data_IF_901609255552
#
_entry.id   IF_901609255552
#
_cell.length_a   1.000
_cell.length_b   1.000
_cell.length_c   1.000
_cell.angle_alpha   90.00
_cell.angle_beta   90.00
_cell.angle_gamma   90.00
#
_symmetry.space_group_name_H-M   'P 1'
#
loop_
_entity.id
_entity.type
_entity.pdbx_description
1 polymer ?
#
# COMPACT_ATOMS: atom_id res chain seq x y z
N UNK A 1 -17.70 -14.94 -24.54
CA UNK A 1 -17.88 -13.55 -23.91
C UNK A 1 -18.72 -12.38 -24.29
N UNK A 2 -19.90 -12.60 -24.60
CA UNK A 2 -20.83 -11.42 -24.61
C UNK A 2 -21.90 -11.81 -22.57
N UNK A 3 -21.58 -13.06 -22.87
CA UNK A 3 -22.00 -13.68 -21.53
C UNK A 3 -21.80 -13.56 -20.28
N UNK A 4 -20.29 -13.86 -20.40
CA UNK A 4 -19.45 -13.53 -18.96
C UNK A 4 -19.07 -11.87 -18.83
N UNK A 5 -19.36 -11.08 -19.93
CA UNK A 5 -19.28 -10.15 -19.46
C UNK A 5 -20.72 -9.42 -18.96
N UNK A 6 -21.77 -10.15 -19.53
CA UNK A 6 -23.64 -9.88 -18.83
C UNK A 6 -23.44 -10.36 -17.40
N UNK A 7 -22.47 -11.49 -17.17
CA UNK A 7 -22.77 -11.99 -15.68
C UNK A 7 -21.90 -11.41 -14.92
N UNK A 8 -20.55 -10.22 -15.58
CA UNK A 8 -20.09 -9.97 -14.47
C UNK A 8 -20.90 -8.49 -14.16
N UNK A 9 -21.48 -7.85 -15.18
CA UNK A 9 -21.98 -6.39 -15.17
C UNK A 9 -23.03 -6.90 -13.93
N UNK A 10 -24.04 -8.13 -14.21
CA UNK A 10 -24.86 -8.36 -13.40
C UNK A 10 -24.35 -8.22 -12.18
N UNK A 11 -23.28 -8.57 -11.77
CA UNK A 11 -22.80 -9.25 -10.18
C UNK A 11 -22.29 -8.36 -9.76
N UNK A 12 -21.50 -6.87 -10.34
CA UNK A 12 -20.71 -5.90 -10.03
C UNK A 12 -21.90 -4.94 -9.92
N UNK A 13 -22.89 -4.86 -10.92
CA UNK A 13 -23.45 -3.59 -10.87
C UNK A 13 -23.86 -3.18 -9.30
N UNK A 14 -24.73 -3.87 -9.08
CA UNK A 14 -25.38 -3.41 -7.70
C UNK A 14 -24.17 -2.38 -6.31
N UNK A 15 -22.80 -3.58 -6.32
CA UNK A 15 -22.10 -3.26 -5.75
C UNK A 15 -21.48 -1.97 -6.03
N UNK A 16 -21.60 -1.74 -7.24
CA UNK A 16 -20.79 -0.32 -8.06
C UNK A 16 -21.77 1.02 -7.90
N UNK A 17 -23.23 0.84 -7.37
CA UNK A 17 -23.98 1.59 -7.64
C UNK A 17 -24.06 2.08 -6.04
N UNK A 18 -23.93 0.94 -5.27
CA UNK A 18 -24.15 1.17 -3.90
C UNK A 18 -22.58 2.08 -3.18
N UNK A 19 -21.93 2.05 -3.94
CA UNK A 19 -20.56 2.49 -4.06
C UNK A 19 -20.56 3.81 -4.39
N UNK A 20 -21.29 4.48 -5.13
CA UNK A 20 -21.63 5.10 -5.61
C UNK A 20 -22.41 6.31 -4.56
N UNK A 21 -23.31 5.23 -4.58
CA UNK A 21 -24.45 6.41 -3.35
C UNK A 21 -23.77 6.13 -2.16
N UNK A 22 -22.69 5.42 -1.28
CA UNK A 22 -22.06 5.71 -0.44
C UNK A 22 -21.20 6.82 -0.54
N UNK A 23 -20.77 6.74 -1.43
CA UNK A 23 -19.65 8.13 -1.79
C UNK A 23 -20.56 9.40 -2.41
N UNK A 24 -21.60 9.39 -2.75
CA UNK A 24 -22.56 10.67 -2.46
C UNK A 24 -23.26 10.92 -1.54
N UNK A 25 -23.25 10.08 -0.37
CA UNK A 25 -23.85 10.47 1.16
C UNK A 25 -22.56 10.56 1.73
N UNK A 26 -21.42 10.39 1.76
CA UNK A 26 -20.37 10.75 2.64
C UNK A 26 -20.11 11.99 2.16
N UNK A 27 -19.70 12.56 0.92
CA UNK A 27 -19.45 13.88 0.10
C UNK A 27 -20.84 14.78 0.80
N UNK A 28 -21.92 14.24 0.76
CA UNK A 28 -23.36 15.59 1.82
C UNK A 28 -22.70 15.86 3.20
N UNK A 29 -22.38 14.62 4.05
CA UNK A 29 -22.19 14.79 4.72
C UNK A 29 -20.90 15.23 5.87
N UNK A 30 -19.81 15.34 4.39
CA UNK A 30 -18.89 15.96 4.66
C UNK A 30 -18.57 17.38 4.54
N UNK A 31 -19.72 17.78 4.02
CA UNK A 31 -19.85 19.29 3.78
C UNK A 31 -20.67 19.93 4.29
N UNK A 32 -22.17 18.97 5.54
CA UNK A 32 -22.60 19.24 6.28
C UNK A 32 -21.46 19.73 7.59
N UNK A 33 -20.94 19.04 7.81
CA UNK A 33 -19.73 18.63 8.69
C UNK A 33 -19.16 20.04 8.90
N UNK A 34 -18.38 20.36 7.65
CA UNK A 34 -17.59 21.53 7.65
C UNK A 34 -18.20 22.62 8.51
N UNK A 35 -19.18 22.85 8.45
CA UNK A 35 -20.15 23.83 9.41
C UNK A 35 -20.79 23.59 10.39
N UNK A 36 -20.51 22.89 10.43
CA UNK A 36 -21.02 21.95 11.93
C UNK A 36 -19.76 21.81 13.39
N UNK A 37 -18.97 21.60 12.43
CA UNK A 37 -17.74 20.97 13.50
C UNK A 37 -17.07 22.58 14.37
N UNK A 38 -16.81 22.13 15.63
CA UNK A 38 -16.28 23.63 15.96
C UNK A 38 -15.15 22.77 16.60
N UNK A 39 -13.99 23.42 16.55
CA UNK A 39 -12.52 23.29 17.62
C UNK A 39 -12.81 23.55 19.04
N UNK A 40 -12.83 23.12 20.08
CA UNK A 40 -13.03 23.13 21.23
C UNK A 40 -11.33 22.97 21.88
N UNK A 41 -11.77 23.77 22.94
CA UNK A 41 -10.26 23.77 24.02
C UNK A 41 -9.70 22.51 24.10
N UNK A 42 -10.42 21.50 24.77
CA UNK A 42 -10.13 20.59 25.21
C UNK A 42 -10.24 19.24 23.76
N UNK A 43 -10.03 19.52 22.56
CA UNK A 43 -10.20 18.61 21.98
C UNK A 43 -9.22 17.64 21.70
N UNK A 44 -9.57 15.94 21.84
CA UNK A 44 -8.99 15.17 21.96
C UNK A 44 -8.45 14.74 20.97
N UNK A 45 -7.43 13.88 20.54
CA UNK A 45 -6.60 13.33 19.42
C UNK A 45 -7.19 11.93 18.73
N UNK A 46 -7.23 11.76 17.84
CA UNK A 46 -7.38 10.86 17.26
C UNK A 46 -6.12 10.50 16.36
N UNK A 47 -5.10 9.65 17.06
CA UNK A 47 -3.59 9.17 16.43
C UNK A 47 -3.22 8.26 14.96
N UNK A 48 -3.04 8.47 13.78
CA UNK A 48 -2.64 7.48 12.89
C UNK A 48 -1.22 7.52 12.49
N UNK A 49 -1.02 6.29 12.72
CA UNK A 49 0.65 6.32 12.88
C UNK A 49 0.49 5.95 11.06
N UNK A 50 1.14 6.29 10.11
CA UNK A 50 1.43 6.18 9.03
C UNK A 50 0.25 6.44 8.06
N UNK A 51 0.75 7.21 6.72
CA UNK A 51 -0.08 8.06 5.65
C UNK A 51 0.02 7.40 4.18
N UNK A 52 0.48 6.06 4.55
CA UNK A 52 -0.14 5.49 3.36
C UNK A 52 -1.55 5.15 3.10
N UNK A 53 -1.73 4.14 1.52
CA UNK A 53 -3.00 3.82 1.64
C UNK A 53 -4.04 3.87 2.44
N UNK A 54 -3.98 3.38 3.39
CA UNK A 54 -4.78 2.91 4.31
C UNK A 54 -4.98 3.71 5.40
N UNK A 55 -3.76 4.51 5.82
CA UNK A 55 -4.08 5.25 7.31
C UNK A 55 -3.81 6.67 6.61
N UNK A 56 -3.92 6.70 5.07
CA UNK A 56 -3.95 8.10 4.57
C UNK A 56 -5.30 8.73 4.44
N UNK A 57 -6.24 7.16 3.64
CA UNK A 57 -7.86 7.51 3.54
C UNK A 57 -8.59 7.47 5.37
N UNK A 58 -7.83 6.65 5.92
CA UNK A 58 -8.41 6.84 7.75
C UNK A 58 -8.69 8.05 7.74
N UNK A 59 -7.54 8.69 7.77
CA UNK A 59 -7.23 10.34 8.32
C UNK A 59 -7.69 11.33 7.86
N UNK A 60 -8.12 11.18 6.33
CA UNK A 60 -8.86 11.53 5.69
C UNK A 60 -10.53 11.72 6.05
N UNK A 61 -10.54 10.15 6.28
CA UNK A 61 -12.15 10.39 6.28
C UNK A 61 -12.74 10.77 7.50
N UNK A 62 -11.62 10.59 9.04
CA UNK A 62 -12.12 10.90 10.00
C UNK A 62 -11.66 12.62 10.24
N UNK A 63 -11.35 13.15 9.34
CA UNK A 63 -11.11 14.24 9.02
C UNK A 63 -12.57 14.98 8.77
N UNK A 64 -13.32 14.20 8.28
CA UNK A 64 -14.73 14.61 7.27
C UNK A 64 -15.79 14.31 8.08
N UNK A 65 -15.52 13.14 8.86
CA UNK A 65 -16.87 12.73 9.92
C UNK A 65 -16.20 12.75 11.60
N UNK A 66 -15.21 13.22 12.31
CA UNK A 66 -15.19 13.31 13.29
C UNK A 66 -15.78 14.57 14.12
N UNK A 67 -16.57 14.15 15.05
CA UNK A 67 -17.45 15.11 15.60
C UNK A 67 -16.83 16.08 16.74
N UNK A 68 -17.04 17.39 16.53
CA UNK A 68 -16.67 18.40 17.82
C UNK A 68 -15.95 17.68 18.81
N UNK A 69 -15.04 18.45 19.51
CA UNK A 69 -14.10 17.93 20.50
C UNK A 69 -13.29 16.57 20.36
N UNK A 70 -13.32 16.42 18.91
CA UNK A 70 -11.89 15.45 18.42
C UNK A 70 -11.46 16.33 17.59
N UNK A 71 -10.14 15.43 17.03
CA UNK A 71 -9.03 15.93 15.51
C UNK A 71 -8.39 15.26 15.58
N UNK A 72 -7.97 14.86 13.96
CA UNK A 72 -6.81 13.88 13.25
C UNK A 72 -5.65 14.51 14.08
N UNK A 73 -4.29 13.43 14.40
CA UNK A 73 -2.84 13.77 14.09
C UNK A 73 -2.58 13.24 13.28
N UNK A 74 -2.04 12.57 12.03
CA UNK A 74 -1.36 11.73 11.11
C UNK A 74 -0.29 12.19 11.34
N UNK A 75 0.70 11.17 12.17
CA UNK A 75 2.33 10.74 11.95
C UNK A 75 2.69 10.03 11.01
N UNK A 76 3.79 10.98 9.93
CA UNK A 76 3.98 9.96 8.89
C UNK A 76 5.91 10.16 8.69
N UNK A 77 6.32 9.01 8.60
CA UNK A 77 7.79 9.53 8.22
C UNK A 77 8.40 10.18 6.96
N UNK A 78 7.86 10.17 5.95
CA UNK A 78 8.03 10.31 4.67
C UNK A 78 7.27 11.68 3.86
N UNK A 79 7.88 12.46 4.06
CA UNK A 79 7.61 14.00 3.09
C UNK A 79 6.34 14.01 2.15
N UNK A 80 6.23 12.79 1.23
CA UNK A 80 5.11 12.90 0.65
C UNK A 80 4.70 11.51 0.94
N UNK A 81 3.22 11.14 -0.06
CA UNK A 81 2.43 10.17 -0.25
C UNK A 81 3.10 9.52 -1.01
N UNK A 82 3.55 8.32 -0.96
CA UNK A 82 4.52 7.73 -1.88
C UNK A 82 3.52 6.27 -2.84
N UNK A 83 3.14 6.72 -4.28
CA UNK A 83 2.94 6.06 -4.97
C UNK A 83 3.12 4.80 -5.42
N UNK A 84 3.05 3.86 -4.48
CA UNK A 84 4.43 2.66 -4.83
C UNK A 84 4.13 1.14 -6.07
N UNK A 85 2.84 1.72 -6.30
CA UNK A 85 2.33 0.89 -7.56
C UNK A 85 3.04 1.60 -8.92
N UNK A 86 3.65 2.69 -8.69
CA UNK A 86 4.32 3.25 -9.97
C UNK A 86 5.94 2.96 -9.74
N UNK A 87 6.54 3.02 -8.47
CA UNK A 87 7.79 2.19 -8.52
C UNK A 87 8.53 1.29 -9.37
N UNK A 88 7.67 0.41 -9.80
CA UNK A 88 8.58 -0.19 -10.89
C UNK A 88 8.73 0.10 -12.22
N UNK A 89 7.93 1.00 -12.33
CA UNK A 89 7.46 1.45 -13.59
C UNK A 89 8.75 2.34 -13.72
N UNK A 90 8.54 3.09 -12.92
CA UNK A 90 9.87 4.85 -13.04
C UNK A 90 11.06 4.09 -12.28
N UNK A 91 11.40 2.85 -11.99
CA UNK A 91 12.59 2.30 -11.93
C UNK A 91 13.08 2.20 -13.33
N UNK A 92 12.48 1.92 -14.42
CA UNK A 92 12.88 1.58 -15.84
C UNK A 92 12.49 2.33 -16.14
N UNK A 93 11.96 3.90 -16.45
CA UNK A 93 11.38 5.05 -17.17
C UNK A 93 11.80 5.86 -16.64
N UNK A 94 13.22 6.78 -17.59
CA UNK A 94 13.29 8.11 -16.64
C UNK A 94 12.54 9.21 -16.94
N UNK A 95 12.65 10.54 -15.97
CA UNK A 95 11.79 11.96 -16.54
C UNK A 95 10.41 11.96 -15.62
N UNK A 96 10.28 10.99 -15.02
CA UNK A 96 8.96 10.71 -13.96
C UNK A 96 8.84 10.11 -12.76
N UNK A 97 9.73 10.01 -12.70
CA UNK A 97 9.73 9.88 -10.88
C UNK A 97 9.20 10.67 -10.07
N UNK A 98 9.35 11.80 -10.28
CA UNK A 98 8.97 13.34 -8.79
C UNK A 98 7.37 12.76 -9.14
N UNK A 99 6.49 12.06 -10.24
CA UNK A 99 5.23 11.70 -10.37
C UNK A 99 4.54 10.34 -9.15
N UNK A 100 5.02 9.83 -8.68
CA UNK A 100 5.27 8.32 -7.63
C UNK A 100 5.17 9.01 -6.29
N UNK A 101 5.32 11.10 -6.05
CA UNK A 101 5.32 11.18 -4.79
C UNK A 101 4.39 12.48 -4.59
N UNK A 102 3.42 12.71 -3.93
CA UNK A 102 1.98 13.06 -3.94
C UNK A 102 2.26 14.00 -2.92
N UNK A 103 2.41 15.58 -2.50
CA UNK A 103 2.17 15.82 -1.18
C UNK A 103 0.77 16.01 -0.81
N UNK A 104 1.34 15.57 1.12
CA UNK A 104 -0.03 15.48 1.77
C UNK A 104 -0.90 16.82 2.03
N UNK A 105 -0.95 17.76 1.46
CA UNK A 105 -1.55 18.90 1.70
C UNK A 105 -2.80 18.98 1.42
N UNK A 106 -3.14 18.40 0.09
CA UNK A 106 -4.09 17.45 -0.07
C UNK A 106 -5.03 16.70 0.53
N UNK A 107 -4.20 15.63 1.69
CA UNK A 107 -4.74 14.74 2.09
C UNK A 107 -5.84 15.15 3.24
N UNK A 108 -5.73 16.22 3.93
CA UNK A 108 -7.22 16.96 4.41
C UNK A 108 -8.51 16.86 3.90
N UNK A 109 -8.12 16.74 2.33
CA UNK A 109 -9.53 16.92 1.73
C UNK A 109 -10.43 18.43 1.74
N UNK A 110 -11.15 18.74 0.42
CA UNK A 110 -11.38 19.93 0.51
C UNK A 110 -12.24 20.49 1.80
N UNK A 111 -12.78 19.29 1.80
CA UNK A 111 -14.30 19.26 2.79
C UNK A 111 -14.02 19.50 4.26
N UNK A 112 -12.69 19.46 4.84
CA UNK A 112 -12.36 19.36 5.93
C UNK A 112 -12.42 20.45 6.55
N UNK A 113 -12.78 20.53 8.01
CA UNK A 113 -13.04 21.50 8.81
C UNK A 113 -11.84 22.25 8.98
N UNK A 114 -11.40 23.36 9.00
CA UNK A 114 -10.35 24.59 9.42
C UNK A 114 -10.11 23.31 11.29
N UNK A 115 -8.26 23.13 11.52
CA UNK A 115 -8.27 22.95 12.76
C UNK A 115 -8.31 21.46 12.75
N UNK A 116 -9.17 20.46 12.25
CA UNK A 116 -9.37 19.34 12.50
C UNK A 116 -8.21 18.29 12.17
N UNK A 117 -7.53 18.55 11.12
CA UNK A 117 -6.28 17.93 10.51
C UNK A 117 -5.07 18.46 10.88
N UNK A 118 -3.98 17.81 11.29
CA UNK A 118 -2.36 18.01 11.52
C UNK A 118 -1.78 17.07 10.92
N UNK A 119 -0.90 17.26 10.51
CA UNK A 119 0.20 16.11 9.96
C UNK A 119 1.50 16.47 11.09
N UNK A 120 2.42 15.38 10.94
CA UNK A 120 3.43 15.78 11.71
C UNK A 120 4.08 15.27 11.49
N UNK A 121 5.33 15.16 10.27
CA UNK A 121 6.47 14.27 9.29
C UNK A 121 7.86 13.85 10.63
N UNK A 122 7.51 13.06 11.52
CA UNK A 122 7.69 12.37 12.07
C UNK A 122 7.95 10.79 12.10
N UNK A 123 8.83 10.28 13.24
CA UNK A 123 8.51 8.66 13.24
C UNK A 123 8.40 8.75 14.58
N UNK A 124 7.28 7.27 14.69
CA UNK A 124 6.67 6.77 16.29
C UNK A 124 7.81 5.95 16.54
N UNK A 125 8.54 6.07 17.84
CA UNK A 125 9.28 4.51 18.21
C UNK A 125 8.50 4.21 19.26
N UNK A 126 7.62 4.49 20.15
CA UNK A 126 6.91 3.74 20.44
C UNK A 126 5.71 4.10 21.09
N UNK A 127 4.59 3.70 22.20
CA UNK A 127 3.27 4.26 22.47
C UNK A 127 3.09 4.11 23.77
N UNK A 128 2.60 4.51 24.95
CA UNK A 128 2.07 4.04 26.14
C UNK A 128 0.12 3.99 25.83
N UNK A 129 -0.43 3.59 26.85
CA UNK A 129 -2.02 3.87 26.91
C UNK A 129 -2.63 5.09 26.15
N UNK A 130 -1.96 5.96 26.63
CA UNK A 130 -2.37 8.09 26.53
C UNK A 130 -1.71 8.34 25.70
N UNK A 131 -0.09 8.08 25.27
CA UNK A 131 0.70 8.95 24.30
C UNK A 131 1.41 7.86 23.04
N UNK A 132 1.86 8.97 22.05
CA UNK A 132 2.74 8.47 20.74
C UNK A 132 3.81 8.88 21.40
N UNK A 133 4.84 7.90 21.45
CA UNK A 133 6.71 8.77 21.14
C UNK A 133 7.12 9.13 19.95
N UNK A 134 7.57 10.24 19.74
CA UNK A 134 8.26 10.08 18.41
C UNK A 134 9.69 10.08 18.47
N UNK A 135 10.36 10.06 17.17
CA UNK A 135 11.67 10.13 17.58
C UNK A 135 12.45 11.53 17.64
N UNK A 136 12.20 12.42 17.82
CA UNK A 136 12.28 13.86 17.55
C UNK A 136 12.09 14.16 19.16
N UNK A 137 11.31 12.89 20.46
CA UNK A 137 11.79 13.47 22.07
C UNK A 137 9.86 13.95 21.84
N UNK A 138 9.07 13.97 21.15
CA UNK A 138 7.96 14.64 21.24
C UNK A 138 7.05 13.59 21.89
N UNK A 139 6.08 14.14 22.88
CA UNK A 139 4.69 12.46 22.37
C UNK A 139 3.57 13.63 22.05
N UNK A 140 2.73 12.58 21.54
CA UNK A 140 1.31 13.53 21.66
C UNK A 140 -0.05 12.18 22.20
N UNK A 141 -0.38 13.03 22.99
CA UNK A 141 -1.76 12.01 24.03
C UNK A 141 -2.64 12.01 22.63
N UNK A 142 -3.18 11.10 22.94
CA UNK A 142 -4.29 10.28 21.95
C UNK A 142 -5.71 9.97 23.08
N UNK A 143 -6.99 9.86 22.66
CA UNK A 143 -8.15 9.44 22.40
C UNK A 143 -8.27 7.82 22.55
N UNK A 144 -7.84 7.89 20.68
CA UNK A 144 -7.88 6.67 20.07
C UNK A 144 -6.96 6.58 19.46
N UNK A 145 -5.92 5.49 18.92
CA UNK A 145 -4.50 5.20 18.21
C UNK A 145 -5.17 4.24 16.79
N UNK A 146 -4.25 4.23 15.63
CA UNK A 146 -4.71 3.46 14.15
C UNK A 146 -3.24 3.52 13.86
N UNK A 147 -2.56 2.01 14.23
CA UNK A 147 -1.35 2.16 13.54
C UNK A 147 -1.95 1.12 12.20
N UNK A 148 -1.05 1.88 11.11
CA UNK A 148 -1.03 1.35 9.33
C UNK A 148 0.05 1.62 8.77
N UNK A 149 1.41 1.10 9.51
CA UNK A 149 2.75 1.33 9.53
C UNK A 149 3.11 0.32 8.31
N UNK A 150 2.15 -0.11 7.68
CA UNK A 150 2.17 -1.06 7.10
C UNK A 150 3.57 -2.04 7.14
N UNK A 151 4.00 -2.52 5.65
CA UNK A 151 5.15 -3.55 5.86
C UNK A 151 6.73 -2.76 5.06
N UNK A 152 8.22 -3.45 5.32
CA UNK A 152 9.08 -3.10 5.28
C UNK A 152 9.11 -4.20 3.58
N UNK A 153 10.17 -3.63 2.65
CA UNK A 153 10.44 -4.56 1.57
C UNK A 153 11.37 -3.39 0.79
N UNK A 154 11.94 -4.40 0.06
CA UNK A 154 13.50 -3.74 -0.80
C UNK A 154 13.33 -2.75 -1.72
N UNK A 155 14.09 -2.42 -2.14
CA UNK A 155 14.10 -1.54 -3.66
C UNK A 155 13.43 -2.36 -4.54
N UNK A 156 12.73 -2.10 -5.73
CA UNK A 156 11.85 -0.58 -5.94
C UNK A 156 10.68 -0.79 -5.18
N UNK A 157 10.44 -1.98 -4.87
CA UNK A 157 8.74 -2.01 -4.19
C UNK A 157 8.73 -1.05 -2.97
N UNK A 158 9.75 -0.58 -2.19
CA UNK A 158 9.84 0.45 -1.38
C UNK A 158 10.79 0.83 -1.04
N UNK A 159 11.22 2.58 -1.15
CA UNK A 159 12.25 3.45 -1.16
C UNK A 159 12.79 3.51 0.27
N UNK A 160 14.17 3.52 0.59
CA UNK A 160 14.42 3.63 2.12
C UNK A 160 14.37 5.67 2.36
N UNK A 161 14.64 5.97 1.26
CA UNK A 161 14.82 7.62 1.61
C UNK A 161 13.11 7.99 1.92
N UNK A 162 13.28 9.20 2.55
CA UNK A 162 12.25 10.02 3.18
C UNK A 162 11.72 10.92 2.75
N UNK A 163 12.93 12.02 2.01
CA UNK A 163 12.29 12.94 1.41
C UNK A 163 11.92 12.79 0.11
N UNK A 164 11.39 13.56 -0.58
CA UNK A 164 11.03 13.41 -2.07
C UNK A 164 12.01 13.20 -3.13
N UNK A 165 13.30 14.35 -2.93
CA UNK A 165 13.96 14.03 -4.09
C UNK A 165 14.98 13.71 -3.37
N UNK A 166 15.28 12.86 -2.67
CA UNK A 166 16.07 11.53 -2.60
C UNK A 166 15.55 10.56 -2.97
N UNK A 167 14.03 10.13 -2.65
CA UNK A 167 13.71 9.04 -2.96
C UNK A 167 13.38 9.13 -5.07
N UNK A 168 13.40 10.62 -5.36
CA UNK A 168 13.29 10.33 -6.96
C UNK A 168 14.99 10.15 -7.07
N UNK A 169 15.65 10.38 -6.66
CA UNK A 169 17.63 9.94 -6.56
C UNK A 169 17.64 8.32 -7.02
N UNK A 170 17.13 7.87 -5.67
CA UNK A 170 17.41 6.54 -5.58
C UNK A 170 16.34 5.62 -6.85
N UNK A 171 15.70 6.33 -7.20
CA UNK A 171 14.61 5.76 -8.57
C UNK A 171 15.86 5.83 -9.88
N UNK A 172 16.72 6.86 -9.90
CA UNK A 172 17.25 7.29 -11.21
C UNK A 172 18.84 6.73 -10.94
N UNK A 173 19.51 6.41 -9.74
CA UNK A 173 20.58 5.65 -9.56
C UNK A 173 20.37 3.99 -9.87
N UNK A 174 18.82 3.32 -9.95
CA UNK A 174 18.65 1.76 -10.68
C UNK A 174 18.23 2.41 -11.85
N UNK A 175 17.70 3.01 -12.59
CA UNK A 175 16.96 3.36 -13.49
C UNK A 175 19.12 3.51 -14.30
N UNK A 176 19.52 3.89 -13.92
CA UNK A 176 21.06 4.36 -14.26
C UNK A 176 21.70 2.89 -14.91
N UNK A 177 21.45 1.78 -13.08
CA UNK A 177 22.01 0.26 -13.00
C UNK A 177 21.55 -0.38 -14.06
N UNK A 178 20.03 -0.51 -14.56
CA UNK A 178 19.23 -0.76 -15.47
C UNK A 178 20.03 -0.61 -16.37
N UNK A 179 20.01 0.47 -17.10
CA UNK A 179 20.95 1.07 -18.14
C UNK A 179 22.10 0.21 -18.88
N UNK A 180 23.02 0.67 -17.92
CA UNK A 180 24.09 0.55 -17.55
C UNK A 180 24.64 -1.40 -18.14
N UNK A 181 23.56 -2.32 -17.48
CA UNK A 181 23.96 -3.57 -16.93
C UNK A 181 23.20 -4.21 -18.23
N UNK A 182 23.48 -5.08 -19.24
CA UNK A 182 23.39 -6.08 -19.87
C UNK A 182 22.26 -7.54 -19.45
N UNK A 183 23.35 -7.95 -17.81
CA UNK A 183 22.59 -9.15 -17.67
C UNK A 183 22.08 -8.58 -16.08
N UNK A 184 20.62 -9.05 -16.37
CA UNK A 184 19.88 -8.43 -15.26
C UNK A 184 18.99 -9.86 -14.51
N UNK A 185 19.40 -9.99 -13.12
CA UNK A 185 18.73 -11.13 -12.62
C UNK A 185 17.51 -10.44 -11.61
N UNK A 186 15.79 -10.67 -11.38
CA UNK A 186 14.83 -10.20 -10.73
C UNK A 186 14.69 -11.14 -9.88
N UNK A 187 14.41 -11.22 -8.77
CA UNK A 187 14.74 -12.61 -7.49
C UNK A 187 13.30 -11.99 -6.74
N UNK A 188 12.10 -12.77 -7.60
CA UNK A 188 10.76 -12.79 -6.56
C UNK A 188 9.81 -12.36 -8.03
N UNK A 189 9.02 -13.74 -8.21
CA UNK A 189 7.83 -13.12 -9.05
C UNK A 189 6.52 -12.96 -8.65
N UNK A 190 6.61 -12.16 -7.51
CA UNK A 190 5.04 -11.39 -7.26
C UNK A 190 4.88 -10.30 -7.96
N UNK A 191 3.99 -9.71 -7.72
CA UNK A 191 3.58 -8.21 -9.06
C UNK A 191 5.06 -7.90 -9.05
N UNK A 192 5.38 -6.66 -8.06
CA UNK A 192 6.56 -6.24 -8.63
C UNK A 192 7.94 -6.47 -9.37
N UNK A 193 7.89 -7.98 -9.53
CA UNK A 193 9.05 -8.58 -9.87
C UNK A 193 8.33 -8.94 -11.27
N UNK A 194 7.46 -9.12 -11.47
CA UNK A 194 6.50 -9.74 -12.43
C UNK A 194 6.78 -8.58 -13.65
N UNK A 195 5.71 -6.86 -13.36
CA UNK A 195 6.23 -5.80 -13.64
C UNK A 195 7.01 -5.42 -14.17
N UNK A 196 8.50 -5.55 -13.39
CA UNK A 196 9.89 -4.94 -13.64
C UNK A 196 10.33 -5.75 -14.81
N UNK A 197 10.21 -7.04 -14.16
CA UNK A 197 11.21 -8.07 -15.63
C UNK A 197 10.22 -7.69 -16.98
N UNK A 198 8.73 -7.41 -17.32
CA UNK A 198 7.99 -6.69 -18.47
C UNK A 198 8.71 -5.58 -18.54
N UNK A 199 8.75 -4.61 -17.54
CA UNK A 199 9.05 -3.10 -18.15
C UNK A 199 10.45 -2.84 -18.73
N UNK A 200 11.79 -4.11 -18.30
CA UNK A 200 12.38 -3.98 -18.75
C UNK A 200 13.16 -4.70 -19.91
N UNK A 201 12.92 -5.78 -20.40
CA UNK A 201 12.50 -5.94 -21.36
C UNK A 201 11.63 -5.48 -22.76
N UNK A 202 10.34 -4.71 -22.29
CA UNK A 202 9.58 -3.05 -22.66
C UNK A 202 10.70 -2.35 -23.16
N UNK A 203 11.25 -1.95 -22.61
CA UNK A 203 11.98 -0.62 -23.03
C UNK A 203 13.52 -0.86 -23.16
N UNK A 204 14.02 -2.12 -23.20
CA UNK A 204 15.58 -2.73 -23.25
C UNK A 204 15.50 -3.72 -23.89
N UNK A 205 15.02 -4.31 -25.10
CA UNK A 205 14.66 -5.04 -25.21
C UNK A 205 15.61 -6.52 -25.74
N UNK A 206 17.16 -5.87 -25.95
CA UNK A 206 18.83 -6.46 -26.17
C UNK A 206 19.19 -6.83 -24.70
N UNK A 207 18.23 -6.27 -23.72
CA UNK A 207 19.07 -7.28 -22.21
C UNK A 207 18.82 -8.36 -22.03
N UNK A 208 19.70 -9.68 -21.58
CA UNK A 208 19.24 -10.76 -20.30
C UNK A 208 18.60 -10.31 -19.28
N UNK A 209 16.88 -10.69 -19.31
CA UNK A 209 16.57 -10.54 -17.74
C UNK A 209 16.21 -12.13 -17.96
N UNK A 210 16.88 -12.22 -16.16
CA UNK A 210 16.43 -13.60 -15.25
C UNK A 210 15.18 -13.23 -14.42
N UNK A 211 14.22 -14.46 -14.25
CA UNK A 211 13.43 -13.57 -13.39
C UNK A 211 13.40 -15.29 -12.52
N UNK A 212 13.75 -15.41 -11.46
CA UNK A 212 14.17 -16.35 -10.64
C UNK A 212 12.93 -16.45 -9.42
N UNK A 213 12.31 -17.46 -9.02
CA UNK A 213 11.66 -17.44 -7.95
C UNK A 213 11.42 -18.91 -7.18
N UNK A 214 10.54 -18.42 -5.82
CA UNK A 214 10.82 -20.10 -4.99
C UNK A 214 9.92 -20.97 -5.32
N UNK A 215 9.11 -20.43 -6.06
CA UNK A 215 7.92 -21.42 -6.12
C UNK A 215 7.47 -21.85 -7.51
N UNK A 216 7.00 -22.94 -8.06
CA UNK A 216 6.67 -23.33 -8.85
C UNK A 216 5.74 -22.30 -9.84
N UNK A 217 5.08 -21.20 -9.13
CA UNK A 217 3.85 -20.90 -9.97
C UNK A 217 4.20 -19.45 -9.95
N UNK A 218 4.45 -18.15 -11.13
CA UNK A 218 4.19 -17.11 -10.54
C UNK A 218 3.17 -16.79 -9.85
N UNK A 219 3.42 -15.33 -9.49
CA UNK A 219 1.69 -14.75 -8.46
C UNK A 219 1.41 -15.67 -8.10
N UNK A 220 1.61 -16.30 -6.83
CA UNK A 220 1.34 -17.99 -6.30
C UNK A 220 0.05 -17.49 -5.75
N UNK A 221 -0.35 -16.42 -4.97
CA UNK A 221 -2.09 -15.73 -4.63
C UNK A 221 -2.75 -15.83 -5.30
N UNK A 222 -2.62 -16.29 -6.59
CA UNK A 222 -3.27 -15.87 -7.94
C UNK A 222 -3.39 -17.40 -8.75
N UNK A 223 -4.82 -17.87 -9.19
CA UNK A 223 -5.17 -18.80 -9.53
C UNK A 223 -4.11 -19.32 -10.91
N UNK A 224 -3.70 -20.44 -11.15
CA UNK A 224 -2.80 -21.13 -12.43
C UNK A 224 -3.13 -20.49 -13.90
N UNK A 225 -4.64 -19.98 -13.97
CA UNK A 225 -4.26 -19.54 -15.60
C UNK A 225 -4.00 -18.26 -15.40
N UNK A 226 -3.57 -17.46 -14.55
CA UNK A 226 -2.65 -16.06 -14.54
C UNK A 226 -1.66 -16.54 -14.90
N UNK A 227 -1.01 -17.67 -13.78
CA UNK A 227 0.64 -17.57 -14.24
C UNK A 227 0.90 -18.56 -15.31
N UNK A 228 0.01 -19.22 -16.13
CA UNK A 228 0.37 -19.71 -17.68
C UNK A 228 0.23 -18.51 -18.50
N UNK A 229 -0.99 -17.88 -18.13
CA UNK A 229 -0.98 -16.43 -19.16
C UNK A 229 0.30 -15.89 -18.75
N UNK A 230 0.99 -15.56 -18.11
CA UNK A 230 1.92 -14.38 -17.65
C UNK A 230 3.16 -14.86 -17.86
N UNK A 231 3.22 -16.19 -17.81
CA UNK A 231 4.61 -17.24 -17.91
C UNK A 231 4.57 -17.05 -19.83
N UNK A 232 3.35 -17.50 -20.56
CA UNK A 232 3.82 -17.31 -22.15
C UNK A 232 4.06 -16.00 -22.29
N UNK A 233 3.35 -14.97 -22.05
CA UNK A 233 3.92 -13.63 -21.98
C UNK A 233 5.53 -12.84 -21.87
N UNK A 234 6.05 -13.39 -20.89
CA UNK A 234 7.37 -12.99 -20.33
C UNK A 234 8.35 -13.68 -21.35
N UNK A 235 7.85 -15.02 -21.75
CA UNK A 235 8.76 -16.04 -22.56
C UNK A 235 8.72 -15.19 -23.87
N UNK A 236 7.20 -14.86 -24.34
CA UNK A 236 7.46 -13.92 -25.54
C UNK A 236 7.97 -12.47 -25.81
N UNK A 237 8.38 -12.19 -24.67
CA UNK A 237 9.18 -10.55 -24.31
C UNK A 237 10.79 -11.14 -23.85
N UNK A 238 10.88 -12.36 -24.30
CA UNK A 238 12.57 -13.17 -23.80
C UNK A 238 13.00 -12.74 -22.86
N UNK A 239 11.94 -13.34 -21.55
CA UNK A 239 12.19 -13.23 -19.81
C UNK A 239 12.44 -14.50 -19.95
N UNK A 240 13.96 -15.17 -19.37
CA UNK A 240 14.07 -16.14 -19.05
C UNK A 240 13.36 -16.43 -17.36
N UNK A 241 12.98 -18.04 -16.99
CA UNK A 241 11.98 -17.95 -15.79
C UNK A 241 12.95 -18.92 -15.13
N UNK A 242 13.51 -19.23 -14.05
CA UNK A 242 14.03 -19.90 -12.97
C UNK A 242 12.40 -20.19 -12.00
N UNK A 243 12.05 -21.16 -12.11
CA UNK A 243 10.92 -21.18 -10.94
C UNK A 243 11.24 -22.48 -10.17
N UNK A 244 10.52 -22.77 -8.73
CA UNK A 244 11.31 -23.78 -7.99
C UNK A 244 12.42 -23.25 -7.19
N UNK A 245 13.08 -22.02 -7.06
CA UNK A 245 14.68 -21.57 -6.72
C UNK A 245 14.64 -20.31 -6.10
N UNK A 246 15.58 -20.77 -5.31
CA UNK A 246 15.50 -19.70 -3.80
C UNK A 246 17.04 -20.01 -3.75
N UNK A 247 17.93 -18.61 -4.26
CA UNK A 247 19.07 -18.25 -4.51
C UNK A 247 19.51 -17.89 -3.42
N UNK A 248 21.01 -17.75 -2.78
CA UNK A 248 21.46 -17.14 -2.22
C UNK A 248 22.23 -15.84 -3.14
N UNK A 249 21.52 -14.38 -2.30
CA UNK A 249 21.74 -14.07 -2.80
C UNK A 249 22.67 -12.94 -1.57
N UNK A 250 23.89 -11.97 -1.95
CA UNK A 250 25.06 -11.67 -0.77
C UNK A 250 23.91 -10.47 -0.52
N UNK A 251 24.66 -9.83 0.57
CA UNK A 251 23.86 -8.23 1.06
C UNK A 251 24.48 -7.16 0.14
N UNK A 252 23.21 -6.74 -0.70
CA UNK A 252 24.20 -5.98 -1.56
C UNK A 252 24.09 -4.76 -1.10
N UNK A 253 25.19 -3.81 -0.85
CA UNK A 253 25.13 -2.46 -0.74
C UNK A 253 25.10 -1.24 -1.59
N UNK A 254 25.53 -1.89 -2.93
CA UNK A 254 25.43 -0.75 -4.15
C UNK A 254 24.38 -0.75 -5.71
N UNK A 255 24.21 -1.93 -5.53
CA UNK A 255 23.44 -2.65 -7.23
C UNK A 255 24.97 -3.01 -7.86
N UNK A 256 26.01 -3.69 -7.05
CA UNK A 256 26.91 -4.12 -8.01
C UNK A 256 26.88 -5.15 -9.01
N UNK A 257 28.00 -5.39 -9.95
CA UNK A 257 28.08 -7.36 -9.85
C UNK A 257 28.01 -8.31 -9.21
N UNK A 258 27.35 -9.13 -9.22
CA UNK A 258 26.86 -10.38 -8.21
C UNK A 258 26.64 -11.75 -8.62
N UNK A 259 27.49 -12.35 -7.64
CA UNK A 259 27.34 -13.98 -7.98
C UNK A 259 26.19 -13.90 -7.31
N UNK A 260 25.58 -15.11 -7.73
CA UNK A 260 23.96 -15.59 -7.39
C UNK A 260 24.39 -17.21 -7.31
N UNK A 261 24.31 -17.66 -6.07
CA UNK A 261 24.02 -19.27 -6.01
C UNK A 261 23.02 -19.80 -5.85
N UNK A 262 22.55 -20.92 -6.54
CA UNK A 262 21.46 -21.71 -6.76
C UNK A 262 21.49 -23.35 -5.60
N UNK A 263 20.44 -23.99 -5.55
CA UNK A 263 20.18 -24.74 -4.53
C UNK A 263 21.38 -25.92 -5.12
N UNK A 264 21.33 -26.34 -6.43
CA UNK A 264 22.37 -26.93 -7.02
C UNK A 264 24.19 -26.56 -6.64
N UNK A 265 24.03 -25.57 -6.05
CA UNK A 265 25.30 -25.29 -5.88
C UNK A 265 25.77 -24.38 -7.72
N UNK A 266 25.60 -24.59 -8.31
CA UNK A 266 25.48 -23.62 -9.44
C UNK A 266 25.62 -22.45 -9.34
N UNK A 267 26.27 -21.86 -10.29
CA UNK A 267 26.13 -20.31 -9.75
C UNK A 267 26.86 -19.74 -10.88
N UNK A 268 25.49 -18.12 -11.18
CA UNK A 268 25.71 -17.77 -11.97
C UNK A 268 25.96 -16.34 -11.55
N UNK A 269 26.64 -15.13 -12.31
CA UNK A 269 26.72 -13.95 -12.54
C UNK A 269 26.24 -12.71 -13.42
N UNK A 270 25.45 -11.93 -12.35
CA UNK A 270 24.54 -11.13 -12.99
C UNK A 270 25.40 -9.71 -12.75
N UNK A 271 25.44 -8.64 -14.25
CA UNK A 271 25.66 -7.03 -13.42
C UNK A 271 24.84 -6.67 -12.67
N UNK A 272 23.55 -6.63 -12.54
CA UNK A 272 22.31 -6.45 -11.64
C UNK A 272 21.64 -7.29 -11.22
N UNK A 273 20.97 -7.45 -9.97
CA UNK A 273 20.52 -8.42 -9.34
C UNK A 273 19.54 -7.08 -8.32
N UNK A 274 18.29 -7.57 -8.68
CA UNK A 274 17.23 -6.69 -7.94
C UNK A 274 16.24 -7.85 -7.05
N UNK A 275 16.41 -7.64 -5.66
CA UNK A 275 15.75 -8.49 -4.93
C UNK A 275 13.90 -8.17 -5.04
N UNK A 276 13.20 -8.77 -5.44
CA UNK A 276 11.64 -8.34 -4.69
C UNK A 276 11.15 -9.03 -4.38
N UNK A 277 11.73 -9.35 -2.79
CA UNK A 277 10.97 -10.67 -2.56
C UNK A 277 11.25 -10.28 -0.92
N UNK A 278 10.29 -11.15 -0.28
CA UNK A 278 10.17 -10.77 1.50
C UNK A 278 8.99 -9.48 1.81
N UNK A 279 8.01 -9.28 2.67
CA UNK A 279 7.24 -8.13 3.52
C UNK A 279 7.87 -8.59 4.74
N UNK A 280 8.67 -7.46 5.40
CA UNK A 280 8.05 -7.39 6.84
C UNK A 280 7.76 -6.48 7.44
N UNK A 281 6.65 -7.01 8.37
CA UNK A 281 5.65 -6.06 8.86
C UNK A 281 6.40 -5.05 10.05
N UNK A 282 5.77 -3.83 9.93
CA UNK A 282 6.54 -2.63 10.95
C UNK A 282 5.79 -2.67 12.13
N UNK A 283 5.77 -4.11 12.85
CA UNK A 283 4.79 -4.05 13.66
C UNK A 283 5.42 -3.60 14.81
N UNK A 284 6.71 -3.52 15.39
CA UNK A 284 7.90 -3.62 16.39
C UNK A 284 7.20 -2.33 17.54
N UNK A 285 6.16 -1.47 17.29
CA UNK A 285 5.82 -0.54 17.97
C UNK A 285 4.80 -1.39 19.09
N UNK A 286 4.61 -2.77 18.57
CA UNK A 286 3.74 -3.33 19.95
C UNK A 286 4.94 -4.10 20.93
N UNK A 287 5.93 -4.05 20.34
CA UNK A 287 7.15 -5.02 20.70
C UNK A 287 7.43 -5.13 22.44
N UNK A 288 7.38 -3.60 22.75
CA UNK A 288 7.24 -3.00 23.92
C UNK A 288 5.93 -2.95 25.13
N UNK A 289 5.26 -3.11 24.23
CA UNK A 289 3.99 -2.73 24.87
C UNK A 289 2.97 -4.42 25.16
N UNK A 290 2.73 -4.98 24.70
CA UNK A 290 2.17 -5.84 23.70
C UNK A 290 2.60 -6.94 22.98
N UNK A 291 4.01 -7.46 22.96
CA UNK A 291 4.69 -8.44 22.00
C UNK A 291 3.51 -9.48 22.03
N UNK A 292 2.62 -10.41 22.72
CA UNK A 292 1.36 -11.27 22.42
C UNK A 292 0.76 -11.36 21.48
N UNK A 293 0.34 -10.01 20.72
CA UNK A 293 -0.45 -9.30 20.28
C UNK A 293 0.23 -8.95 18.87
N UNK A 294 1.69 -9.53 18.50
CA UNK A 294 2.09 -9.82 17.45
C UNK A 294 1.99 -11.46 17.24
N UNK A 295 1.70 -11.73 15.76
CA UNK A 295 1.84 -13.42 15.43
C UNK A 295 3.29 -13.74 15.23
N UNK A 296 3.47 -14.77 15.54
CA UNK A 296 4.54 -15.44 15.44
C UNK A 296 5.07 -15.95 14.30
N UNK A 297 4.17 -16.17 13.61
CA UNK A 297 4.11 -16.85 12.24
C UNK A 297 4.70 -15.85 11.28
N UNK A 298 3.54 -15.16 11.08
CA UNK A 298 4.35 -14.05 10.15
C UNK A 298 4.49 -12.14 10.84
N UNK A 299 4.51 -12.09 12.01
CA UNK A 299 5.02 -10.69 12.63
C UNK A 299 3.50 -9.56 12.52
N UNK A 300 2.43 -10.20 11.85
CA UNK A 300 1.74 -9.17 11.91
C UNK A 300 0.86 -9.14 13.29
N UNK A 301 0.24 -7.17 13.54
CA UNK A 301 -0.28 -7.17 14.62
C UNK A 301 -1.94 -7.59 14.88
N UNK A 302 -2.52 -8.59 15.55
CA UNK A 302 -3.20 -9.64 15.77
C UNK A 302 -4.31 -8.72 16.30
N UNK A 303 -5.36 -8.53 15.59
CA UNK A 303 -7.01 -7.83 15.55
C UNK A 303 -7.95 -8.69 15.62
N UNK A 304 -9.05 -7.90 16.11
CA UNK A 304 -10.05 -8.42 16.57
C UNK A 304 -10.55 -8.39 15.12
N UNK A 305 -12.34 -8.77 14.83
CA UNK A 305 -12.99 -8.40 13.78
C UNK A 305 -13.23 -6.93 13.38
N UNK A 306 -13.53 -6.17 14.61
CA UNK A 306 -13.53 -4.87 14.95
C UNK A 306 -11.92 -4.30 14.40
N UNK A 307 -11.42 -4.87 14.36
CA UNK A 307 -9.80 -4.17 13.79
C UNK A 307 -9.15 -3.15 15.13
N UNK A 308 -9.49 -3.60 16.06
CA UNK A 308 -9.44 -3.45 17.35
C UNK A 308 -7.98 -4.40 17.75
N UNK A 309 -6.93 -3.91 18.35
CA UNK A 309 -5.58 -5.03 18.82
C UNK A 309 -6.43 -5.85 19.35
N UNK A 310 -5.58 -6.88 19.45
CA UNK A 310 -6.22 -8.65 20.05
C UNK A 310 -5.20 -8.74 21.32
N UNK A 311 -5.75 -8.67 22.38
CA UNK A 311 -4.65 -8.81 23.50
C UNK A 311 -5.23 -10.18 23.87
N UNK A 312 -4.08 -11.49 24.00
CA UNK A 312 -4.02 -12.12 24.70
C UNK A 312 -4.27 -12.11 26.07
N UNK A 313 -5.17 -12.55 26.79
CA UNK A 313 -5.28 -12.53 28.46
C UNK A 313 -4.71 -11.61 29.27
N UNK A 314 -5.25 -10.40 29.36
CA UNK A 314 -5.18 -9.23 30.67
C UNK A 314 -3.96 -9.98 31.91
N UNK A 315 -2.58 -10.22 31.71
CA UNK A 315 -2.42 -10.39 32.79
C UNK A 315 -2.00 -8.79 33.61
N UNK A 316 -2.12 -8.97 35.06
CA UNK A 316 -2.80 -7.41 36.34
C UNK A 316 -1.15 -7.22 35.29
N UNK A 317 -2.18 -5.32 35.39
CA UNK A 317 -0.82 -4.25 35.02
C UNK A 317 -0.60 -4.43 33.52
N UNK A 318 -1.06 -5.44 32.01
CA UNK A 318 -0.83 -5.28 30.99
C UNK A 318 -2.08 -4.00 30.91
N UNK A 319 -1.37 -2.62 29.75
CA UNK A 319 -1.91 -1.89 29.32
C UNK A 319 -3.79 -2.14 29.13
N UNK A 320 -4.27 -1.10 28.96
CA UNK A 320 -5.48 -1.44 28.04
C UNK A 320 -5.33 -0.38 26.44
N UNK A 321 -5.83 -1.45 25.40
CA UNK A 321 -5.71 -1.37 23.86
C UNK A 321 -7.18 -1.42 23.52
N UNK A 322 -7.86 -1.28 24.10
CA UNK A 322 -9.41 -1.36 23.33
C UNK A 322 -9.64 -0.02 22.69
N UNK A 323 -9.08 1.10 23.04
CA UNK A 323 -8.82 2.27 21.63
C UNK A 323 -7.88 2.64 20.77
N UNK A 324 -7.02 1.06 21.00
CA UNK A 324 -6.17 1.36 19.81
C UNK A 324 -6.59 -0.12 18.56
N UNK A 325 -6.28 0.37 17.21
CA UNK A 325 -7.02 -0.50 16.42
C UNK A 325 -5.16 -0.58 15.56
N UNK A 326 -5.53 -1.34 14.49
CA UNK A 326 -4.58 -1.66 13.74
C UNK A 326 -5.01 -2.20 12.25
N UNK A 327 -4.39 -1.59 11.21
CA UNK A 327 -4.95 -1.87 9.58
C UNK A 327 -4.09 -1.84 8.44
N UNK A 328 -4.06 -2.32 7.29
CA UNK A 328 -3.28 -2.49 6.35
C UNK A 328 -2.47 -4.11 6.17
N UNK A 329 -1.27 -3.49 5.90
CA UNK A 329 -0.73 -4.49 5.79
C UNK A 329 0.02 -5.43 6.97
N UNK A 330 0.24 -4.28 8.10
CA UNK A 330 0.47 -4.25 9.44
C UNK A 330 -0.18 -5.57 9.97
N UNK A 331 -1.47 -5.84 9.65
CA UNK A 331 -2.11 -6.53 10.57
C UNK A 331 -2.69 -7.62 10.31
N UNK A 332 -3.04 -8.15 10.76
CA UNK A 332 -3.53 -10.03 10.61
C UNK A 332 -5.06 -9.64 10.61
N UNK A 333 -5.40 -9.59 9.35
CA UNK A 333 -7.10 -9.07 9.55
C UNK A 333 -7.83 -10.16 8.57
N UNK A 334 -7.02 -11.15 8.16
CA UNK A 334 -7.60 -12.39 7.64
C UNK A 334 -8.06 -12.00 6.13
N UNK A 335 -7.58 -11.26 5.84
CA UNK A 335 -8.34 -10.56 4.67
C UNK A 335 -6.60 -10.72 3.62
N UNK A 336 -6.98 -10.08 2.59
CA UNK A 336 -5.90 -9.49 1.31
C UNK A 336 -4.94 -8.74 1.51
N UNK A 337 -3.28 -8.87 1.59
CA UNK A 337 -2.90 -7.81 1.70
C UNK A 337 -2.52 -6.74 0.28
N UNK A 338 -3.43 -6.46 0.36
CA UNK A 338 -3.93 -4.91 -0.87
C UNK A 338 -4.04 -3.67 -0.55
N UNK A 339 -3.84 -2.47 -1.21
CA UNK A 339 -4.26 -1.26 -1.15
C UNK A 339 -5.47 -1.23 -0.34
N UNK A 340 -6.20 -2.16 -1.77
CA UNK A 340 -7.65 -1.78 -1.76
C UNK A 340 -8.43 -2.54 -0.14
N UNK A 341 -7.51 -3.86 0.19
CA UNK A 341 -8.26 -3.94 1.56
C UNK A 341 -7.87 -2.82 2.52
N UNK A 342 -6.98 -2.29 2.85
CA UNK A 342 -6.85 -1.49 3.28
C UNK A 342 -7.85 0.12 3.51
N UNK A 343 -8.31 0.27 2.02
CA UNK A 343 -9.04 1.52 2.20
C UNK A 343 -10.27 0.48 2.63
N UNK A 344 -10.70 -0.91 2.65
CA UNK A 344 -12.55 -0.81 3.55
C UNK A 344 -11.92 -1.10 5.03
N UNK A 345 -10.70 -1.49 5.32
CA UNK A 345 -10.52 -1.51 7.00
C UNK A 345 -10.38 0.09 7.27
N UNK A 346 -10.11 0.98 6.76
CA UNK A 346 -10.21 1.87 6.87
C UNK A 346 -11.37 2.76 7.16
N UNK A 347 -12.25 2.41 6.52
CA UNK A 347 -14.01 2.71 6.96
C UNK A 347 -14.10 1.59 7.83
N UNK A 348 -14.29 0.72 8.08
CA UNK A 348 -14.33 0.00 9.40
C UNK A 348 -13.80 0.85 10.73
N UNK A 349 -12.25 0.82 10.24
CA UNK A 349 -11.75 1.69 11.47
C UNK A 349 -12.58 3.55 11.75
N UNK A 350 -12.70 3.91 10.85
CA UNK A 350 -13.54 5.10 11.12
C UNK A 350 -14.94 5.37 11.75
N UNK A 351 -15.65 3.78 11.12
CA UNK A 351 -17.04 3.63 11.62
C UNK A 351 -16.48 3.25 13.23
N UNK A 352 -16.02 2.54 14.08
CA UNK A 352 -15.45 2.34 14.94
C UNK A 352 -15.73 3.30 16.16
N UNK A 353 -14.42 4.16 15.56
CA UNK A 353 -13.75 5.29 16.35
C UNK A 353 -14.86 6.16 16.63
N UNK A 354 -15.76 6.94 15.52
CA UNK A 354 -17.08 7.25 15.57
C UNK A 354 -17.75 6.40 16.67
N UNK A 355 -18.38 5.06 16.36
CA UNK A 355 -19.14 4.38 17.22
C UNK A 355 -19.12 4.53 18.78
N UNK A 356 -17.35 4.71 19.03
CA UNK A 356 -17.07 4.60 20.19
C UNK A 356 -16.98 5.83 21.07
N UNK A 357 -16.91 6.74 20.42
CA UNK A 357 -17.32 8.09 20.78
C UNK A 357 -18.88 8.15 21.47
N UNK A 358 -19.89 7.80 20.45
CA UNK A 358 -21.38 7.86 20.91
C UNK A 358 -21.29 6.85 21.14
N UNK A 359 -20.53 5.83 22.53
CA UNK A 359 -21.10 4.72 23.22
C UNK A 359 -22.32 3.51 21.94
N UNK A 360 -21.69 3.43 21.08
CA UNK A 360 -22.37 2.61 20.27
C UNK A 360 -21.66 1.06 20.06
N UNK A 361 -22.14 -0.30 19.31
CA UNK A 361 -21.79 -1.26 19.50
C UNK A 361 -21.23 -1.06 17.80
N UNK A 362 -19.58 -1.71 17.74
CA UNK A 362 -18.69 -1.93 17.18
C UNK A 362 -19.08 -2.87 16.01
N UNK A 363 -18.50 -2.37 14.55
CA UNK A 363 -18.68 -2.95 13.27
C UNK A 363 -17.64 -3.80 12.86
N UNK A 364 -17.76 -4.95 12.29
CA UNK A 364 -16.98 -6.10 11.99
C UNK A 364 -16.29 -5.91 10.39
N UNK A 365 -15.33 -6.06 10.41
CA UNK A 365 -14.75 -5.99 8.66
C UNK A 365 -14.73 -7.57 8.55
N UNK A 366 -15.02 -7.80 7.26
CA UNK A 366 -15.27 -8.99 6.44
C UNK A 366 -14.81 -8.89 5.30
N UNK A 367 -13.87 -9.45 4.85
CA UNK A 367 -13.12 -9.29 3.71
C UNK A 367 -14.07 -9.31 2.61
N UNK A 368 -13.60 -9.17 1.13
CA UNK A 368 -14.52 -9.22 0.16
C UNK A 368 -13.80 -9.75 -0.75
N UNK A 369 -14.34 -10.45 -1.67
CA UNK A 369 -13.02 -11.18 -2.71
C UNK A 369 -12.74 -9.85 -3.78
N UNK A 370 -13.34 -8.78 -3.92
CA UNK A 370 -13.22 -7.46 -4.65
C UNK A 370 -11.86 -6.89 -4.50
N UNK A 371 -11.40 -7.45 -2.63
CA UNK A 371 -10.31 -6.48 -2.68
C UNK A 371 -9.20 -7.34 -2.90
N UNK A 372 -9.06 -8.64 -3.20
CA UNK A 372 -7.95 -9.11 -4.00
C UNK A 372 -8.17 -8.53 -5.01
N UNK A 373 -8.85 -7.94 -5.90
CA UNK A 373 -8.18 -7.92 -7.77
C UNK A 373 -6.69 -7.00 -7.60
N UNK A 374 -6.32 -7.56 -8.49
CA UNK A 374 -5.03 -7.05 -8.93
C UNK A 374 -5.13 -6.70 -10.20
N UNK A 375 -4.70 -5.53 -10.41
CA UNK A 375 -4.43 -4.55 -11.67
C UNK A 375 -2.94 -5.00 -12.06
N UNK A 376 -2.60 -5.15 -13.19
CA UNK A 376 -0.77 -5.34 -13.65
C UNK A 376 -0.68 -5.22 -15.07
N UNK A 377 0.46 -4.21 -14.57
CA UNK A 377 0.79 -3.70 -16.57
C UNK A 377 1.85 -4.88 -16.64
N UNK A 378 1.75 -5.26 -17.97
CA UNK A 378 2.94 -5.91 -18.64
C UNK A 378 3.54 -5.54 -19.72
N UNK A 379 4.88 -4.71 -19.84
CA UNK A 379 5.15 -3.48 -20.80
C UNK A 379 4.09 -2.62 -21.41
N UNK A 380 3.99 -1.52 -22.01
CA UNK A 380 3.49 -0.72 -22.28
C UNK A 380 1.93 -0.92 -22.70
N UNK A 381 1.43 -1.99 -22.87
CA UNK A 381 0.14 -2.21 -23.63
C UNK A 381 -0.85 -3.12 -22.69
N UNK A 382 -0.11 -4.51 -21.96
CA UNK A 382 -0.94 -5.06 -21.85
C UNK A 382 -1.21 -4.77 -20.03
N UNK A 383 -2.83 -4.87 -19.75
CA UNK A 383 -3.02 -4.13 -18.38
C UNK A 383 -3.96 -4.94 -18.00
N UNK A 384 -3.73 -6.52 -17.09
CA UNK A 384 -4.77 -7.44 -16.40
C UNK A 384 -5.22 -7.14 -15.43
N UNK A 385 -6.48 -7.31 -14.94
CA UNK A 385 -7.17 -7.40 -14.43
C UNK A 385 -7.63 -8.67 -14.01
N UNK A 386 -7.17 -9.27 -12.63
CA UNK A 386 -7.51 -10.73 -11.98
C UNK A 386 -8.06 -10.33 -10.39
N UNK A 387 -9.29 -11.09 -10.28
CA UNK A 387 -9.58 -11.44 -9.01
C UNK A 387 -9.47 -12.87 -8.32
N UNK A 388 -8.81 -12.69 -7.15
CA UNK A 388 -8.60 -14.12 -6.54
C UNK A 388 -9.37 -14.80 -6.28
N UNK A 389 -11.02 -14.39 -6.63
CA UNK A 389 -12.20 -15.30 -5.90
C UNK A 389 -13.00 -15.82 -7.51
N UNK A 390 -12.76 -15.00 -8.78
CA UNK A 390 -13.44 -15.35 -9.63
C UNK A 390 -12.33 -16.07 -11.15
N UNK A 391 -12.47 -16.88 -11.71
CA UNK A 391 -11.81 -16.98 -13.02
C UNK A 391 -11.79 -16.71 -14.10
N UNK A 392 -12.76 -14.75 -13.89
CA UNK A 392 -13.15 -14.18 -14.82
C UNK A 392 -12.01 -13.51 -15.27
N UNK A 393 -11.84 -13.95 -16.49
CA UNK A 393 -10.84 -12.79 -17.10
C UNK A 393 -11.43 -11.33 -17.80
N UNK A 394 -10.73 -10.21 -17.29
CA UNK A 394 -11.52 -9.42 -18.09
C UNK A 394 -9.91 -8.76 -19.09
N UNK A 395 -9.26 -9.22 -19.99
CA UNK A 395 -8.37 -8.61 -20.50
C UNK A 395 -8.95 -7.27 -21.36
N UNK A 396 -8.38 -6.28 -20.53
CA UNK A 396 -8.42 -5.14 -21.11
C UNK A 396 -7.69 -5.30 -22.34
N UNK A 397 -8.35 -5.79 -23.66
CA UNK A 397 -6.80 -5.02 -24.72
C UNK A 397 -7.05 -4.00 -25.36
N UNK A 398 -6.52 -2.65 -24.90
CA UNK A 398 -6.53 -1.56 -25.45
C UNK A 398 -5.21 -0.40 -24.88
N UNK A 399 -5.43 0.23 -25.27
CA UNK A 399 -3.90 1.07 -25.13
C UNK A 399 -4.69 2.23 -24.28
N UNK A 400 -5.01 2.18 -23.02
CA UNK A 400 -5.16 2.71 -21.90
C UNK A 400 -4.20 4.10 -22.20
N UNK A 401 -3.98 5.27 -23.03
CA UNK A 401 -3.44 6.27 -22.75
C UNK A 401 -3.71 6.52 -21.39
N UNK A 402 -2.74 6.70 -20.49
CA UNK A 402 -2.59 7.36 -19.06
C UNK A 402 -2.67 8.83 -19.97
N UNK A 403 -3.40 9.40 -20.45
CA UNK A 403 -3.59 11.04 -20.46
C UNK A 403 -3.88 10.87 -19.06
N UNK A 404 -3.42 11.33 -17.99
CA UNK A 404 -3.33 12.27 -16.98
C UNK A 404 -3.65 13.95 -17.23
N UNK A 405 -4.35 13.90 -17.97
CA UNK A 405 -4.36 15.42 -17.73
C UNK A 405 -4.69 16.07 -16.91
N UNK A 406 -3.03 16.49 -16.25
CA UNK A 406 -3.05 17.28 -15.59
C UNK A 406 -3.50 18.42 -16.48
N UNK A 407 -4.18 19.15 -15.76
CA UNK A 407 -4.66 20.54 -16.51
C UNK A 407 -3.64 21.50 -16.41
N UNK A 408 -2.72 22.12 -17.02
CA UNK A 408 -1.68 22.62 -17.15
C UNK A 408 -2.42 23.98 -17.88
N UNK A 409 -2.86 24.76 -16.79
CA UNK A 409 -3.28 26.08 -17.38
C UNK A 409 -2.79 26.96 -16.66
N UNK A 410 -1.68 27.52 -16.72
CA UNK A 410 -0.56 28.71 -16.45
C UNK A 410 -1.77 29.61 -15.47
N UNK A 411 -0.92 29.50 -14.04
CA UNK A 411 -0.47 30.66 -13.38
C UNK A 411 -1.49 30.26 -12.23
N UNK A 412 -1.76 29.29 -11.15
CA UNK A 412 -2.22 29.27 -9.98
C UNK A 412 -1.70 27.99 -9.39
N UNK A 413 -0.67 28.06 -8.28
CA UNK A 413 -0.61 26.75 -7.32
C UNK A 413 -2.27 26.01 -7.15
N UNK A 414 -2.34 24.79 -8.05
CA UNK A 414 -2.80 23.99 -7.61
C UNK A 414 -3.00 22.37 -7.98
N UNK A 415 -1.82 21.84 -7.43
CA UNK A 415 -1.42 20.25 -7.54
C UNK A 415 -2.74 19.56 -6.84
N UNK A 416 -3.65 19.79 -7.20
CA UNK A 416 -4.99 18.62 -6.21
C UNK A 416 -4.69 17.30 -7.11
N UNK A 417 -4.66 16.25 -7.10
CA UNK A 417 -4.41 14.63 -7.85
C UNK A 417 -5.55 14.51 -6.76
N UNK A 418 -6.74 14.98 -7.70
CA UNK A 418 -7.93 14.03 -7.57
C UNK A 418 -7.83 12.37 -7.20
N UNK A 419 -7.90 11.80 -5.78
CA UNK A 419 -7.81 10.64 -5.75
C UNK A 419 -9.44 9.39 -6.16
N UNK A 420 -10.03 10.41 -7.45
CA UNK A 420 -11.20 9.60 -7.87
C UNK A 420 -10.45 8.57 -8.30
N UNK A 421 -9.42 7.61 -7.95
CA UNK A 421 -8.83 6.69 -9.05
C UNK A 421 -9.21 5.14 -8.01
N UNK A 422 -9.94 4.94 -6.68
CA UNK A 422 -9.53 4.19 -6.22
C UNK A 422 -11.20 3.80 -5.95
N UNK A 423 -12.37 4.45 -6.76
CA UNK A 423 -14.00 4.20 -6.47
C UNK A 423 -14.47 3.18 -7.87
#
# INVERSE_FOLDING_TARGET
MAYEKFRAVRKYFPVLLGTLFHGFYRRTQAFVHRFTYKLLPETQNVVVIGGSFAGGVLSRSLAESLPSGFRVILVERNSHFNFTFNFPRYSVVSGREHKAFVPYNGLRGNNAPKGIFEQIQDIAVGFTEKEVHLKSGKSIPFKYLAIATGVKQSPPAKLLSRQKDEACHELQVLQLRIQQSKSIAIVGAGPVGVQLASDIKTFYPEKHVTLIHSREQLLPTFGRRLHVYVLDKLHKMGVETILGERPTIPKMSNWDKTEVTFKDNGKRTYELVIPCTGQTPNSSLLEAISPSSISTQNHRILVHPSLQIQQHKKIDGSPDLRNVFALGDVAETGGPKMARAGLFQAEVVRSNIIRLIAGRRLKEYKPMAMEGALKLTLGKVNILFCSICSATRLLIKGAIRTTWKVNGNTGRNSDSVDYAIFY
#
